data_IF_671157421956
#
_entry.id   IF_671157421956
#
_cell.length_a   1.000
_cell.length_b   1.000
_cell.length_c   1.000
_cell.angle_alpha   90.00
_cell.angle_beta   90.00
_cell.angle_gamma   90.00
#
_symmetry.space_group_name_H-M   'P 1'
#
loop_
_entity.id
_entity.type
_entity.pdbx_description
1 polymer ?
#
# COMPACT_ATOMS: atom_id res chain seq x y z
N UNK A 1 13.27 3.90 3.36
CA UNK A 1 13.04 4.79 4.75
C UNK A 1 11.90 3.54 5.61
N UNK A 2 11.14 2.97 5.34
CA UNK A 2 10.25 2.54 5.73
C UNK A 2 11.05 1.31 7.01
N UNK A 3 11.85 0.36 6.17
CA UNK A 3 12.68 -0.60 7.20
C UNK A 3 13.73 0.42 8.03
N UNK A 4 14.13 1.02 7.92
CA UNK A 4 14.86 2.10 9.36
C UNK A 4 13.95 2.08 10.22
N UNK A 5 12.58 2.59 9.85
CA UNK A 5 11.57 3.02 11.25
C UNK A 5 10.70 1.73 11.65
N UNK A 6 10.63 1.19 11.01
CA UNK A 6 10.42 -0.12 11.85
C UNK A 6 11.35 -1.03 12.71
N UNK A 7 12.42 -0.90 12.27
CA UNK A 7 13.43 -0.75 13.25
C UNK A 7 13.84 0.18 14.77
N UNK A 8 13.71 1.39 14.61
CA UNK A 8 13.85 2.41 15.41
C UNK A 8 12.17 2.22 16.57
N UNK A 9 11.36 1.38 16.10
CA UNK A 9 10.13 1.09 16.93
C UNK A 9 10.64 0.03 18.04
N UNK A 10 11.97 -0.45 18.07
CA UNK A 10 12.10 -1.78 18.99
C UNK A 10 12.38 -1.26 20.38
N UNK A 11 12.83 0.15 20.24
CA UNK A 11 12.62 0.57 21.69
C UNK A 11 11.68 1.02 22.94
N UNK A 12 10.87 1.63 22.46
CA UNK A 12 9.23 1.68 22.63
C UNK A 12 8.21 1.46 21.44
N UNK A 13 7.70 -0.01 21.23
CA UNK A 13 6.42 -0.63 20.53
C UNK A 13 5.61 -0.15 20.53
N UNK A 14 5.01 0.57 19.47
CA UNK A 14 3.73 0.89 19.28
C UNK A 14 2.76 -0.23 19.35
N UNK A 15 1.04 -0.21 19.30
CA UNK A 15 0.03 -1.27 19.48
C UNK A 15 0.12 -1.37 17.11
N UNK A 16 0.01 0.27 17.16
CA UNK A 16 -0.43 0.28 15.51
C UNK A 16 0.71 1.15 14.67
N UNK A 17 1.13 0.79 13.57
CA UNK A 17 2.37 1.25 12.83
C UNK A 17 1.14 2.01 12.04
N UNK A 18 1.65 3.17 11.50
CA UNK A 18 1.30 3.77 10.54
C UNK A 18 2.15 4.51 9.30
N UNK A 19 1.89 4.41 8.11
CA UNK A 19 2.62 4.57 6.97
C UNK A 19 1.64 5.80 6.16
N UNK A 20 2.25 6.62 5.84
CA UNK A 20 2.08 7.67 4.82
C UNK A 20 3.14 8.60 3.90
N UNK A 21 2.68 9.14 2.85
CA UNK A 21 4.20 9.80 2.01
C UNK A 21 3.77 11.19 2.80
N UNK A 22 5.18 11.54 2.89
CA UNK A 22 5.44 12.49 3.35
C UNK A 22 6.13 14.04 2.27
N UNK A 23 5.02 13.75 0.74
CA UNK A 23 5.27 15.00 0.13
C UNK A 23 3.92 15.81 0.18
N UNK A 24 2.96 15.56 1.38
CA UNK A 24 2.01 16.51 1.48
C UNK A 24 0.87 15.98 0.82
N UNK A 25 0.91 14.77 -0.21
CA UNK A 25 -0.55 14.29 -0.96
C UNK A 25 -1.59 13.62 0.05
N UNK A 26 -0.70 13.13 1.05
CA UNK A 26 -2.33 11.94 2.00
C UNK A 26 -2.58 13.15 3.19
N UNK A 27 -3.66 13.51 3.57
CA UNK A 27 -4.08 13.84 4.61
C UNK A 27 -3.95 13.61 6.09
N UNK A 28 -3.17 13.75 6.69
CA UNK A 28 -2.85 12.86 8.08
C UNK A 28 -4.17 13.37 8.96
N UNK A 29 -4.92 14.04 9.38
CA UNK A 29 -6.12 14.08 9.22
C UNK A 29 -7.46 13.16 9.28
N UNK A 30 -6.96 12.24 8.50
CA UNK A 30 -7.77 11.01 7.80
C UNK A 30 -7.39 10.01 8.88
N UNK A 31 -6.61 9.69 10.02
CA UNK A 31 -5.80 8.76 10.48
C UNK A 31 -6.50 8.68 11.47
N UNK A 32 -7.57 9.26 12.25
CA UNK A 32 -8.75 8.26 12.76
C UNK A 32 -9.40 7.40 12.29
N UNK A 33 -9.77 7.46 10.79
CA UNK A 33 -10.72 6.79 10.20
C UNK A 33 -9.23 5.37 9.80
N UNK A 34 -8.89 5.91 9.34
CA UNK A 34 -7.48 4.75 8.87
C UNK A 34 -7.42 3.40 10.09
N UNK A 35 -7.24 3.86 11.27
CA UNK A 35 -6.76 3.66 12.45
C UNK A 35 -7.87 2.45 13.24
N UNK A 36 -9.18 3.43 12.99
CA UNK A 36 -10.36 2.65 13.79
C UNK A 36 -10.65 1.27 13.56
N UNK A 37 -10.96 0.78 12.22
CA UNK A 37 -11.42 -0.66 12.08
C UNK A 37 -10.04 -1.47 12.94
N UNK A 38 -8.49 -1.38 12.96
CA UNK A 38 -7.85 -1.88 14.00
C UNK A 38 -8.48 -1.76 14.95
N UNK A 39 -8.81 -0.54 16.11
CA UNK A 39 -8.90 -0.15 17.34
C UNK A 39 -10.22 -1.17 17.76
N UNK A 40 -10.96 -0.97 16.81
CA UNK A 40 -12.26 -1.87 16.50
C UNK A 40 -12.25 -3.33 16.62
N UNK A 41 -10.97 -3.47 16.48
CA UNK A 41 -10.68 -5.51 16.44
C UNK A 41 -11.21 -6.24 14.87
N UNK A 42 -11.84 -5.40 14.22
CA UNK A 42 -12.48 -5.23 12.92
C UNK A 42 -11.27 -6.11 12.26
N UNK A 43 -10.23 -4.98 11.93
CA UNK A 43 -8.95 -5.40 11.13
C UNK A 43 -7.21 -5.54 11.31
N UNK A 44 -6.56 -6.25 10.82
CA UNK A 44 -5.21 -6.11 11.26
C UNK A 44 -4.72 -4.93 10.47
N UNK A 45 -4.85 -5.25 8.97
CA UNK A 45 -4.28 -4.19 7.75
C UNK A 45 -4.94 -3.15 7.81
N UNK A 46 -5.11 -1.92 7.34
CA UNK A 46 -6.01 -1.28 6.99
C UNK A 46 -5.35 -0.14 5.48
N UNK A 47 -5.90 0.11 4.68
CA UNK A 47 -5.40 0.67 3.49
C UNK A 47 -6.24 2.16 2.94
N UNK A 48 -5.72 3.43 3.13
CA UNK A 48 -6.12 4.09 2.88
C UNK A 48 -6.88 3.93 1.75
N UNK A 49 -7.64 4.02 0.80
CA UNK A 49 -8.00 3.92 -0.68
C UNK A 49 -8.14 5.55 -1.39
N UNK A 50 -7.37 5.86 -1.66
CA UNK A 50 -8.19 7.31 -2.75
C UNK A 50 -8.77 7.29 -3.73
N UNK A 51 -9.03 5.54 -4.25
CA UNK A 51 -9.98 5.81 -5.23
C UNK A 51 -11.71 5.41 -4.48
N UNK A 52 -11.30 4.70 -3.45
CA UNK A 52 -12.62 5.01 -2.57
C UNK A 52 -13.35 6.43 -1.80
N UNK A 53 -11.74 7.39 -1.65
CA UNK A 53 -12.64 8.62 -1.01
C UNK A 53 -12.30 9.66 -2.10
N UNK A 54 -12.62 8.87 -3.65
CA UNK A 54 -12.76 10.61 -4.24
C UNK A 54 -11.45 11.31 -4.65
N UNK A 55 -10.00 10.62 -4.84
CA UNK A 55 -8.79 10.93 -5.54
C UNK A 55 -9.26 12.51 -6.29
N UNK A 56 -8.70 13.32 -5.84
CA UNK A 56 -8.52 14.51 -6.80
C UNK A 56 -8.38 14.72 -7.90
N UNK A 57 -8.74 15.35 -9.55
CA UNK A 57 -8.89 15.46 -10.40
C UNK A 57 -7.12 15.79 -10.83
N UNK A 58 -6.66 14.50 -11.74
CA UNK A 58 -5.27 14.67 -11.68
C UNK A 58 -3.95 14.48 -10.71
N UNK A 59 -4.79 13.64 -9.58
CA UNK A 59 -3.84 13.40 -8.23
C UNK A 59 -3.38 11.83 -8.69
N UNK A 60 -3.33 11.40 -9.44
CA UNK A 60 -3.33 10.12 -9.81
C UNK A 60 -3.42 9.81 -11.16
N UNK A 61 -1.65 9.76 -11.74
CA UNK A 61 -1.72 9.42 -13.13
C UNK A 61 -2.20 8.35 -13.97
N UNK A 62 -2.57 8.15 -15.37
CA UNK A 62 -3.10 7.35 -15.67
C UNK A 62 -2.04 5.71 -15.64
N UNK A 63 -1.34 6.12 -15.22
CA UNK A 63 -0.52 4.55 -15.38
C UNK A 63 -0.44 4.18 -13.77
N UNK A 64 -0.57 5.35 -13.11
CA UNK A 64 -0.83 4.86 -11.17
C UNK A 64 -1.87 4.03 -11.03
N UNK A 65 -2.90 4.47 -11.62
CA UNK A 65 -4.11 4.10 -11.89
C UNK A 65 -4.45 2.76 -13.00
N UNK A 66 -3.89 2.50 -13.95
CA UNK A 66 -3.71 0.77 -14.43
C UNK A 66 -2.63 -0.11 -13.36
N UNK A 67 -1.50 0.77 -13.30
CA UNK A 67 -1.00 -0.40 -12.02
C UNK A 67 -1.95 -0.79 -10.92
N UNK A 68 -2.15 0.10 -10.56
CA UNK A 68 -3.30 0.01 -8.87
C UNK A 68 -4.30 -1.29 -9.91
N UNK A 69 -5.38 -1.32 -10.96
CA UNK A 69 -5.93 -2.18 -11.46
C UNK A 69 -5.34 -3.63 -11.82
N UNK A 70 -4.38 -3.48 -12.18
CA UNK A 70 -3.53 -5.05 -12.74
C UNK A 70 -3.40 -5.52 -11.48
N UNK A 71 -2.90 -4.74 -10.52
CA UNK A 71 -2.47 -5.36 -9.15
C UNK A 71 -3.12 -5.80 -8.39
N UNK A 72 -4.59 -5.37 -8.57
CA UNK A 72 -5.96 -5.60 -7.50
C UNK A 72 -6.28 -6.83 -8.24
N UNK A 73 -6.35 -6.93 -10.14
CA UNK A 73 -6.95 -7.99 -10.42
C UNK A 73 -6.06 -9.13 -10.27
N UNK A 74 -4.77 -9.03 -10.34
CA UNK A 74 -4.15 -10.16 -10.07
C UNK A 74 -3.54 -10.84 -8.72
N UNK A 75 -4.12 -9.63 -7.67
CA UNK A 75 -4.32 -10.24 -6.11
C UNK A 75 -5.50 -11.08 -6.25
N UNK A 76 -6.61 -10.22 -6.70
CA UNK A 76 -7.77 -10.93 -6.82
C UNK A 76 -7.88 -12.24 -7.46
N UNK A 77 -7.61 -12.87 -8.73
CA UNK A 77 -7.09 -13.50 -9.67
C UNK A 77 -6.39 -15.05 -8.54
N UNK A 78 -4.85 -14.46 -8.12
CA UNK A 78 -4.26 -15.43 -7.34
C UNK A 78 -5.02 -15.74 -5.48
N UNK A 79 -5.19 -14.87 -4.77
CA UNK A 79 -5.08 -15.15 -3.84
C UNK A 79 -6.69 -14.49 -2.82
N UNK A 80 -7.35 -14.36 -4.23
CA UNK A 80 -9.28 -13.93 -3.56
C UNK A 80 -9.54 -12.92 -3.54
N UNK A 81 -8.41 -12.16 -3.03
CA UNK A 81 -8.90 -10.74 -2.41
C UNK A 81 -8.79 -9.30 -3.07
N UNK A 82 -10.06 -9.02 -2.97
CA UNK A 82 -9.87 -7.67 -3.96
C UNK A 82 -9.78 -6.42 -3.26
N UNK A 83 -8.57 -5.08 -4.10
CA UNK A 83 -8.50 -4.31 -3.22
C UNK A 83 -8.75 -3.14 -4.22
N UNK A 84 -8.87 -2.05 -3.96
CA UNK A 84 -9.49 -0.92 -4.77
C UNK A 84 -7.90 0.00 -5.11
N UNK A 85 -7.09 -0.04 -4.52
CA UNK A 85 -6.08 0.98 -4.24
C UNK A 85 -4.82 0.34 -3.73
N UNK A 86 -3.35 0.62 -3.98
CA UNK A 86 -2.32 0.77 -3.45
C UNK A 86 -1.72 1.67 -2.52
N UNK A 87 -2.66 2.66 -2.17
CA UNK A 87 -2.40 3.46 -1.58
C UNK A 87 -0.99 3.69 -0.53
N UNK A 88 -0.07 4.99 -0.01
CA UNK A 88 0.68 5.13 0.66
C UNK A 88 0.38 5.01 2.28
N UNK A 89 -1.24 5.58 2.27
CA UNK A 89 -1.71 5.76 3.44
C UNK A 89 -1.79 4.18 3.97
N UNK A 90 -1.73 3.43 5.27
CA UNK A 90 -2.03 2.01 5.85
C UNK A 90 -1.98 2.52 7.32
N UNK A 91 -2.54 1.80 7.98
CA UNK A 91 -2.58 1.33 9.27
C UNK A 91 -2.30 -0.36 9.62
N UNK A 92 -1.46 -0.82 10.18
CA UNK A 92 -1.35 -2.16 10.35
C UNK A 92 -1.11 -2.29 12.04
N UNK A 93 -1.02 -3.57 12.72
CA UNK A 93 -0.74 -3.53 13.95
C UNK A 93 0.39 -4.01 14.08
N UNK A 94 1.10 -4.10 14.91
CA UNK A 94 2.71 -4.27 15.25
C UNK A 94 2.68 -5.73 14.67
N UNK A 95 1.72 -6.32 15.80
CA UNK A 95 2.18 -8.25 15.53
C UNK A 95 1.91 -8.47 14.43
N UNK A 96 0.82 -8.26 13.71
CA UNK A 96 0.86 -8.51 12.19
C UNK A 96 2.07 -8.23 11.06
N UNK A 97 2.88 -6.96 11.08
CA UNK A 97 3.64 -6.66 10.94
C UNK A 97 4.87 -7.46 10.64
N UNK A 98 5.22 -7.62 12.10
CA UNK A 98 6.53 -8.21 12.49
C UNK A 98 6.40 -10.07 11.64
N UNK A 99 5.17 -10.46 11.55
CA UNK A 99 4.47 -11.83 10.89
C UNK A 99 4.77 -11.65 9.55
N UNK A 100 4.63 -10.39 8.84
CA UNK A 100 4.65 -10.60 7.64
C UNK A 100 6.11 -10.54 6.58
N UNK A 101 7.27 -9.74 7.81
CA UNK A 101 8.58 -10.52 7.16
C UNK A 101 8.83 -9.50 5.99
N UNK A 102 8.78 -8.26 5.90
CA UNK A 102 9.08 -7.50 4.90
C UNK A 102 9.94 -7.08 4.34
N UNK A 103 10.26 -7.34 3.08
CA UNK A 103 11.91 -7.58 2.25
C UNK A 103 12.12 -6.56 0.82
N UNK A 104 10.97 -6.21 0.55
CA UNK A 104 11.43 -4.99 -0.60
C UNK A 104 12.03 -3.78 -0.50
N UNK A 105 12.77 -3.00 -0.89
CA UNK A 105 13.44 -2.09 -0.75
C UNK A 105 13.18 -0.82 -1.53
N UNK A 106 12.04 -1.43 -2.62
CA UNK A 106 11.59 -0.12 -3.79
C UNK A 106 10.57 -0.18 -3.67
N UNK A 107 9.88 0.27 -4.76
CA UNK A 107 8.31 0.34 -5.11
C UNK A 107 7.77 -0.74 -5.19
N UNK A 108 8.03 -2.25 -4.49
CA UNK A 108 7.38 -3.12 -4.54
C UNK A 108 6.47 -3.32 -3.03
N UNK A 109 7.35 -2.38 -2.22
CA UNK A 109 6.75 -2.43 -0.94
C UNK A 109 5.26 -3.00 -0.23
N UNK A 110 4.29 -1.93 -0.87
CA UNK A 110 3.28 -1.61 -0.84
C UNK A 110 2.13 -2.64 -1.44
N UNK A 111 2.67 -3.60 -2.38
CA UNK A 111 2.17 -4.75 -3.22
C UNK A 111 2.68 -6.22 -2.12
N UNK A 112 3.97 -6.00 -1.95
CA UNK A 112 4.43 -7.04 -1.07
C UNK A 112 3.30 -7.07 0.66
N UNK A 113 2.81 -5.90 0.82
CA UNK A 113 2.77 -6.11 1.97
C UNK A 113 1.38 -7.05 1.83
N UNK A 114 0.46 -6.23 1.20
CA UNK A 114 -0.85 -7.23 0.58
C UNK A 114 -0.78 -8.44 0.22
N UNK A 115 0.22 -8.71 -0.74
CA UNK A 115 0.03 -10.26 -0.89
C UNK A 115 0.44 -10.91 0.48
N UNK A 116 1.68 -10.33 1.25
CA UNK A 116 2.19 -10.91 2.33
C UNK A 116 0.51 -11.34 3.40
N UNK A 117 0.39 -10.12 3.90
CA UNK A 117 -1.18 -9.89 4.43
C UNK A 117 -2.01 -11.37 3.62
N UNK A 118 -2.46 -11.06 2.37
CA UNK A 118 -3.60 -12.43 2.13
C UNK A 118 -2.72 -13.74 2.54
N UNK A 119 -1.66 -13.68 2.31
CA UNK A 119 -0.97 -15.30 1.97
C UNK A 119 -1.09 -15.90 4.00
N UNK A 120 -0.99 -14.55 4.67
CA UNK A 120 -1.07 -14.83 6.19
C UNK A 120 -2.26 -15.07 6.85
N UNK A 121 -3.55 -14.67 5.93
CA UNK A 121 -4.72 -14.52 6.66
C UNK A 121 -5.50 -13.56 7.33
N UNK A 122 -4.65 -12.49 7.37
CA UNK A 122 -4.47 -11.10 7.53
C UNK A 122 -6.06 -10.99 7.40
N UNK A 123 -6.93 -9.80 8.25
CA UNK A 123 -8.03 -9.84 7.97
C UNK A 123 -8.02 -8.28 7.44
N UNK A 124 -7.58 -7.47 6.55
CA UNK A 124 -7.73 -6.76 5.62
C UNK A 124 -8.64 -5.67 5.12
N UNK A 125 -8.84 -4.84 5.37
CA UNK A 125 -10.20 -3.45 4.80
C UNK A 125 -9.56 -2.26 4.22
N UNK A 126 -9.91 -1.69 3.51
CA UNK A 126 -10.23 -0.45 2.85
C UNK A 126 -10.95 0.99 3.55
N UNK A 127 -10.46 1.87 3.81
CA UNK A 127 -11.51 3.12 3.86
C UNK A 127 -11.14 4.27 2.78
N UNK A 128 -12.10 5.35 2.67
CA UNK A 128 -11.82 6.17 2.16
C UNK A 128 -10.91 7.04 2.33
N UNK A 129 -10.00 7.67 1.91
CA UNK A 129 -9.03 8.68 2.16
C UNK A 129 -9.08 9.98 1.06
N UNK A 130 -8.78 11.19 1.71
CA UNK A 130 -8.18 12.21 1.08
C UNK A 130 -7.08 11.89 0.36
N UNK A 131 -7.07 12.79 -0.49
CA UNK A 131 -5.48 12.44 -1.43
C UNK A 131 -5.80 13.77 -2.17
N UNK A 132 -4.43 14.76 -2.39
CA UNK A 132 -4.22 15.83 -2.57
C UNK A 132 -3.16 15.89 -3.82
N UNK A 133 -3.43 16.92 -5.05
CA UNK A 133 -2.22 16.92 -5.97
C UNK A 133 -1.06 17.52 -5.26
N UNK A 134 0.47 16.95 -4.99
CA UNK A 134 1.55 16.96 -4.91
C UNK A 134 1.75 18.76 -4.98
N UNK A 135 2.20 19.22 -3.62
CA UNK A 135 2.79 21.02 -4.02
C UNK A 135 3.50 21.34 -4.38
N UNK A 136 4.51 20.55 -4.75
CA UNK A 136 5.68 20.34 -5.23
C UNK A 136 6.31 19.48 -6.60
N UNK A 137 6.93 19.84 -7.51
CA UNK A 137 7.87 18.55 -8.33
C UNK A 137 7.26 18.22 -9.48
N UNK A 138 7.92 18.36 -10.45
CA UNK A 138 7.07 17.69 -11.86
C UNK A 138 7.68 16.23 -12.17
N UNK A 139 6.27 15.47 -12.25
CA UNK A 139 6.58 13.93 -12.27
C UNK A 139 7.89 13.63 -13.34
N UNK A 140 8.59 13.31 -12.31
CA UNK A 140 10.33 12.60 -12.96
C UNK A 140 9.62 11.31 -14.14
N UNK A 141 8.99 11.01 -13.58
CA UNK A 141 8.68 9.27 -14.37
C UNK A 141 6.64 8.95 -15.16
N UNK A 142 6.30 10.35 -15.37
CA UNK A 142 5.07 10.77 -16.40
C UNK A 142 5.66 10.90 -17.45
N UNK A 143 6.29 9.89 -18.65
CA UNK A 143 6.18 10.30 -20.20
C UNK A 143 6.53 9.36 -20.99
N UNK A 144 7.38 8.30 -20.37
CA UNK A 144 7.65 7.20 -21.33
C UNK A 144 7.54 6.10 -21.02
N UNK A 145 6.60 5.36 -22.45
CA UNK A 145 6.02 3.64 -22.49
C UNK A 145 6.49 2.90 -21.95
N UNK A 146 8.12 2.43 -22.01
CA UNK A 146 8.97 1.83 -21.28
C UNK A 146 8.93 1.99 -20.01
N UNK A 147 8.68 3.24 -19.01
CA UNK A 147 8.92 2.92 -17.72
C UNK A 147 7.33 2.47 -17.05
N UNK A 148 6.40 2.57 -17.73
CA UNK A 148 5.22 1.63 -17.93
C UNK A 148 5.24 0.52 -17.95
N UNK A 149 5.77 0.28 -19.02
CA UNK A 149 6.26 -1.30 -19.46
C UNK A 149 7.21 -2.03 -18.10
N UNK A 150 8.11 -1.31 -17.67
CA UNK A 150 9.35 -1.34 -16.74
C UNK A 150 8.51 -1.69 -15.33
N UNK A 151 7.83 -1.14 -14.89
CA UNK A 151 6.69 -0.67 -13.76
C UNK A 151 6.02 -1.82 -13.89
N UNK A 152 5.21 -2.38 -14.74
CA UNK A 152 4.16 -3.69 -14.96
C UNK A 152 4.94 -4.92 -15.15
N UNK A 153 6.00 -4.78 -15.50
CA UNK A 153 6.71 -5.84 -15.53
C UNK A 153 7.57 -6.53 -13.93
N UNK A 154 7.52 -5.55 -13.39
CA UNK A 154 8.28 -5.86 -12.05
C UNK A 154 6.94 -5.82 -11.24
N UNK A 155 5.59 -5.53 -11.39
CA UNK A 155 4.36 -5.71 -10.22
C UNK A 155 4.34 -7.48 -10.82
N UNK A 156 4.25 -7.17 -11.63
CA UNK A 156 4.30 -9.09 -12.69
C UNK A 156 4.99 -9.99 -11.92
N UNK A 157 6.53 -9.65 -12.29
CA UNK A 157 7.34 -10.33 -11.52
C UNK A 157 7.52 -10.56 -10.30
N UNK A 158 6.99 -9.36 -9.31
CA UNK A 158 6.41 -9.54 -8.05
C UNK A 158 5.53 -10.18 -7.49
N UNK A 159 4.32 -10.23 -8.21
CA UNK A 159 3.38 -11.04 -7.97
C UNK A 159 3.77 -12.57 -8.20
N UNK A 160 4.20 -12.83 -9.15
CA UNK A 160 4.74 -14.07 -10.15
C UNK A 160 5.68 -15.16 -8.47
N UNK A 161 6.55 -13.84 -8.41
CA UNK A 161 7.72 -14.18 -7.48
C UNK A 161 7.33 -15.01 -6.36
N UNK A 162 6.08 -14.41 -5.61
CA UNK A 162 5.32 -14.40 -3.88
C UNK A 162 4.53 -15.86 -4.35
N UNK A 163 3.66 -15.85 -5.60
CA UNK A 163 3.04 -16.96 -6.08
C UNK A 163 3.94 -18.07 -6.00
N UNK A 164 5.05 -18.35 -6.53
CA UNK A 164 5.16 -19.43 -6.32
C UNK A 164 6.56 -19.94 -5.16
N UNK A 165 6.65 -18.88 -4.67
CA UNK A 165 7.41 -18.87 -3.10
C UNK A 165 6.09 -19.09 -2.12
N UNK A 166 5.70 -20.25 -2.12
CA UNK A 166 4.61 -20.63 -1.12
C UNK A 166 5.76 -20.63 0.39
N UNK A 167 6.41 -19.39 0.41
CA UNK A 167 6.62 -19.51 2.00
C UNK A 167 5.32 -18.43 2.99
#
# INVERSE_FOLDING_TARGET
>A
ACLRGIAALQENPPDIVVFLDADGSDVPEDLPEVIAPIVRGEADLVIGSRLLGGAAAGSLTGLQRFGNRLTAMLVRLIWGHRFTDLGPFRAIRREALARLGMQDRGFGWTIEMQIRACKQGLRVTEVPVRYRPRTAGTSKISGTWLGSLKAGAKILWTVLRHAVTRG
#
